data_IF_250361823728
#
_entry.id   IF_250361823728
#
_cell.length_a   1.000
_cell.length_b   1.000
_cell.length_c   1.000
_cell.angle_alpha   90.00
_cell.angle_beta   90.00
_cell.angle_gamma   90.00
#
_symmetry.space_group_name_H-M   'P 1'
#
loop_
_entity.id
_entity.type
_entity.pdbx_description
1 polymer ?
#
# COMPACT_ATOMS: atom_id res chain seq x y z
N UNK A 1 7.31 -79.85 36.25
CA UNK A 1 6.77 -78.80 36.57
C UNK A 1 7.34 -77.20 36.07
N UNK A 2 6.82 -76.93 34.86
CA UNK A 2 7.12 -75.89 34.79
C UNK A 2 6.54 -74.33 35.67
N UNK A 3 7.69 -73.55 35.44
CA UNK A 3 7.36 -72.61 37.17
C UNK A 3 6.48 -71.60 36.42
N UNK A 4 5.91 -71.06 37.21
CA UNK A 4 4.71 -69.65 37.12
C UNK A 4 5.19 -69.14 36.94
N UNK A 5 6.76 -68.51 37.11
CA UNK A 5 7.13 -67.20 37.05
C UNK A 5 7.82 -66.75 35.19
N UNK A 6 7.41 -67.97 34.64
CA UNK A 6 7.55 -67.73 33.26
C UNK A 6 6.49 -66.99 32.16
N UNK A 7 5.36 -67.89 32.80
CA UNK A 7 3.99 -67.36 32.58
C UNK A 7 3.78 -65.61 32.38
N UNK A 8 4.02 -65.40 33.74
CA UNK A 8 3.75 -63.72 34.40
C UNK A 8 4.36 -62.68 33.66
N UNK A 9 5.53 -63.06 33.18
CA UNK A 9 6.87 -62.39 32.24
C UNK A 9 6.13 -62.44 30.66
N UNK A 10 5.99 -63.16 30.21
CA UNK A 10 5.00 -63.23 28.77
C UNK A 10 3.90 -62.35 29.04
N UNK A 11 2.76 -62.43 30.04
CA UNK A 11 1.97 -61.60 30.41
C UNK A 11 2.23 -60.13 30.56
N UNK A 12 3.29 -60.04 31.38
CA UNK A 12 3.52 -58.11 30.98
C UNK A 12 4.34 -57.77 29.85
N UNK A 13 4.74 -58.27 29.56
CA UNK A 13 5.65 -58.44 28.42
C UNK A 13 4.36 -58.26 26.84
N UNK A 14 3.25 -59.04 26.89
CA UNK A 14 2.48 -58.65 25.77
C UNK A 14 1.59 -57.14 26.24
N UNK A 15 1.14 -56.71 27.58
CA UNK A 15 0.60 -56.20 28.04
C UNK A 15 1.38 -54.82 27.81
N UNK A 16 2.72 -54.58 27.42
CA UNK A 16 3.92 -53.66 27.15
C UNK A 16 3.63 -53.27 25.92
N UNK A 17 3.46 -54.34 24.85
CA UNK A 17 3.37 -54.38 23.22
C UNK A 17 2.01 -53.93 22.73
N UNK A 18 0.83 -54.14 23.63
CA UNK A 18 -0.62 -53.61 23.23
C UNK A 18 -0.42 -52.14 23.80
N UNK A 19 0.10 -51.66 24.63
CA UNK A 19 0.09 -50.63 25.22
C UNK A 19 1.00 -49.42 23.77
N UNK A 20 2.17 -50.08 23.49
CA UNK A 20 2.18 -48.80 21.99
C UNK A 20 2.04 -48.83 20.97
N UNK A 21 0.91 -49.78 20.55
CA UNK A 21 0.16 -49.13 19.07
C UNK A 21 -1.16 -48.59 19.34
N UNK A 22 -1.44 -47.86 20.69
CA UNK A 22 -2.23 -46.46 20.38
C UNK A 22 -1.57 -45.14 21.29
N UNK A 23 -0.79 -44.82 20.53
CA UNK A 23 0.16 -43.33 20.66
C UNK A 23 -0.43 -43.08 19.35
N UNK A 24 -1.73 -42.93 19.14
CA UNK A 24 -1.74 -41.62 17.98
C UNK A 24 -1.13 -40.82 18.67
N UNK A 25 -0.55 -39.68 17.13
CA UNK A 25 0.25 -38.52 17.05
C UNK A 25 -0.79 -37.79 17.24
N UNK A 26 -1.16 -37.10 18.64
CA UNK A 26 -1.55 -36.20 18.56
C UNK A 26 -0.95 -34.67 17.74
N UNK A 27 -1.96 -34.95 16.80
CA UNK A 27 -1.74 -33.32 16.07
C UNK A 27 -2.19 -32.45 16.85
N UNK A 28 -1.38 -31.72 17.16
CA UNK A 28 -1.53 -30.49 17.79
C UNK A 28 -1.75 -29.53 16.37
N UNK A 29 -4.04 -29.77 16.51
CA UNK A 29 -4.31 -28.73 15.85
C UNK A 29 -3.21 -27.71 16.04
N UNK A 30 -3.00 -26.47 15.71
CA UNK A 30 -2.46 -25.25 15.29
C UNK A 30 -4.20 -24.75 14.99
N UNK A 31 -4.89 -25.12 16.38
CA UNK A 31 -5.88 -23.51 16.46
C UNK A 31 -5.37 -22.27 16.12
N UNK A 32 -5.38 -21.70 15.14
CA UNK A 32 -5.26 -20.14 14.62
C UNK A 32 -6.28 -19.74 15.47
N UNK A 33 -6.08 -18.99 16.46
CA UNK A 33 -6.69 -18.04 17.17
C UNK A 33 -7.66 -17.65 16.73
N UNK A 34 -8.81 -17.62 15.57
CA UNK A 34 -9.43 -16.97 15.16
C UNK A 34 -10.22 -16.22 16.35
N UNK A 35 -10.25 -16.40 17.59
CA UNK A 35 -10.85 -15.79 18.46
C UNK A 35 -10.54 -14.75 18.98
N UNK A 36 -9.61 -14.19 18.29
CA UNK A 36 -8.94 -12.66 18.18
C UNK A 36 -9.23 -11.28 17.86
N UNK A 37 -9.54 -12.14 16.54
CA UNK A 37 -9.72 -10.44 15.42
C UNK A 37 -11.49 -11.21 15.17
N UNK A 38 -11.97 -10.27 14.59
CA UNK A 38 -13.19 -10.45 13.41
C UNK A 38 -12.75 -10.01 12.27
N UNK A 39 -12.76 -11.02 11.25
CA UNK A 39 -12.63 -10.41 9.67
C UNK A 39 -13.95 -10.20 9.19
N UNK A 40 -14.03 -8.85 8.27
CA UNK A 40 -14.95 -8.10 7.68
C UNK A 40 -14.35 -8.23 6.19
N UNK A 41 -14.97 -9.00 5.26
CA UNK A 41 -14.73 -8.92 3.64
C UNK A 41 -16.22 -8.70 3.01
N UNK A 42 -15.51 -7.73 1.81
CA UNK A 42 -16.86 -7.30 1.05
C UNK A 42 -16.17 -6.58 -0.26
N UNK A 43 -17.66 -5.87 -0.77
CA UNK A 43 -16.96 -5.00 -2.24
C UNK A 43 -17.68 -4.01 -2.06
N UNK A 44 -17.00 -3.04 -2.36
CA UNK A 44 -17.32 -1.41 -2.34
C UNK A 44 -18.07 -1.28 -4.25
N UNK A 45 -19.27 -0.92 -4.27
CA UNK A 45 -19.27 -0.41 -5.41
C UNK A 45 -20.33 1.05 -5.27
N UNK A 46 -20.28 1.89 -6.30
CA UNK A 46 -21.22 3.04 -6.73
C UNK A 46 -22.79 2.44 -6.28
N UNK A 47 -23.08 3.55 -5.95
CA UNK A 47 -25.06 3.15 -5.85
C UNK A 47 -25.80 3.37 -6.88
N UNK A 48 -25.10 4.23 -7.54
CA UNK A 48 -26.18 4.93 -8.93
C UNK A 48 -25.54 3.55 -10.20
N UNK A 49 -24.21 3.25 -10.34
CA UNK A 49 -24.10 2.85 -11.79
C UNK A 49 -23.52 1.64 -11.53
N UNK A 50 -23.73 0.69 -10.38
CA UNK A 50 -23.04 -0.33 -9.69
C UNK A 50 -21.92 -0.79 -9.98
N UNK A 51 -20.73 0.11 -10.41
CA UNK A 51 -19.08 0.53 -10.34
C UNK A 51 -18.57 0.12 -9.58
N UNK A 52 -17.48 -0.94 -9.13
CA UNK A 52 -16.69 -0.90 -8.37
C UNK A 52 -15.53 0.32 -8.09
N UNK A 53 -16.00 0.82 -6.60
CA UNK A 53 -14.83 1.60 -6.04
C UNK A 53 -13.51 1.22 -5.48
N UNK A 54 -12.58 1.96 -6.16
CA UNK A 54 -11.25 1.66 -6.11
C UNK A 54 -10.53 1.96 -4.77
N UNK A 55 -9.93 2.14 -3.88
CA UNK A 55 -8.90 3.29 -3.13
C UNK A 55 -10.33 3.37 -1.72
N UNK A 56 -11.17 2.90 -1.87
CA UNK A 56 -12.00 3.99 -0.68
C UNK A 56 -11.35 3.35 0.40
N UNK A 57 -11.54 3.65 1.13
CA UNK A 57 -10.75 4.05 2.73
C UNK A 57 -11.56 2.83 3.67
N UNK A 58 -10.97 2.15 4.37
CA UNK A 58 -12.15 1.04 5.49
C UNK A 58 -11.21 1.42 6.25
N UNK A 59 -11.86 1.77 7.71
CA UNK A 59 -11.32 2.19 8.98
C UNK A 59 -12.20 1.79 9.83
N UNK A 60 -11.51 1.68 11.04
CA UNK A 60 -12.40 1.68 12.44
C UNK A 60 -12.40 3.30 13.08
N UNK A 61 -13.25 3.85 13.41
CA UNK A 61 -13.51 5.15 13.60
C UNK A 61 -12.84 4.97 15.27
N UNK A 62 -11.89 6.20 15.45
CA UNK A 62 -11.24 6.23 16.52
C UNK A 62 -10.02 5.70 16.66
N UNK A 63 -9.92 4.89 16.07
CA UNK A 63 -8.71 3.66 15.61
C UNK A 63 -7.67 4.14 14.74
N UNK A 64 -5.99 3.83 14.93
CA UNK A 64 -5.65 3.75 13.72
C UNK A 64 -5.55 2.58 12.33
N UNK A 65 -6.52 1.66 12.90
CA UNK A 65 -6.62 0.52 11.96
C UNK A 65 -7.23 0.95 11.07
N UNK A 66 -6.73 0.33 9.71
CA UNK A 66 -7.22 0.74 8.41
C UNK A 66 -6.80 0.03 7.49
N UNK A 67 -7.54 -0.05 6.02
CA UNK A 67 -7.15 -0.80 4.80
C UNK A 67 -8.03 0.06 3.77
N UNK A 68 -7.42 -0.30 2.48
CA UNK A 68 -8.62 0.26 1.13
C UNK A 68 -8.71 -0.89 0.90
N UNK A 69 -10.14 -0.58 -0.37
CA UNK A 69 -10.17 -1.35 -1.17
C UNK A 69 -9.51 -1.53 -2.47
N UNK A 70 -9.01 -2.75 -2.95
CA UNK A 70 -7.96 -2.73 -4.24
C UNK A 70 -8.97 -2.60 -5.65
N UNK A 71 -8.50 -2.41 -6.68
CA UNK A 71 -8.72 -2.12 -7.70
C UNK A 71 -9.74 -2.68 -8.56
N UNK A 72 -10.51 -3.69 -7.46
CA UNK A 72 -11.88 -4.18 -7.74
C UNK A 72 -12.97 -4.20 -7.17
N UNK A 73 -12.67 -2.94 -6.02
CA UNK A 73 -13.56 -2.87 -5.19
C UNK A 73 -13.63 -3.62 -4.29
N UNK A 74 -12.74 -4.90 -3.57
CA UNK A 74 -12.74 -5.79 -2.85
C UNK A 74 -11.76 -5.25 -1.53
N UNK A 75 -12.47 -5.33 -0.32
CA UNK A 75 -11.61 -5.57 1.08
C UNK A 75 -11.96 -6.30 2.01
N UNK A 76 -10.72 -6.63 2.98
CA UNK A 76 -11.09 -7.32 3.54
C UNK A 76 -10.40 -6.64 5.49
N UNK A 77 -10.53 -6.52 6.40
CA UNK A 77 -10.06 -6.30 7.38
C UNK A 77 -10.70 -6.75 8.66
N UNK A 78 -9.06 -7.21 9.25
CA UNK A 78 -8.90 -7.90 10.88
C UNK A 78 -8.92 -6.58 11.76
N UNK A 79 -9.90 -6.72 12.80
CA UNK A 79 -10.14 -5.77 13.88
C UNK A 79 -10.14 -6.84 15.00
N UNK A 80 -9.43 -6.16 16.34
CA UNK A 80 -8.92 -6.98 17.33
C UNK A 80 -10.11 -7.13 17.96
N UNK A 81 -10.43 -8.09 18.62
CA UNK A 81 -11.88 -8.17 19.42
C UNK A 81 -11.62 -7.13 21.09
N UNK A 82 -10.48 -7.29 21.22
CA UNK A 82 -10.16 -6.20 22.28
C UNK A 82 -10.33 -4.75 22.06
N UNK A 83 -10.55 -4.19 20.69
CA UNK A 83 -10.65 -2.48 20.61
C UNK A 83 -11.92 -2.75 20.85
N UNK A 84 -12.71 -3.54 20.64
CA UNK A 84 -14.55 -3.39 21.08
C UNK A 84 -14.78 -2.52 20.22
N UNK A 85 -14.65 -2.40 18.67
CA UNK A 85 -14.76 -1.81 17.58
C UNK A 85 -16.51 -1.88 17.10
N UNK A 86 -16.98 -0.70 17.13
CA UNK A 86 -19.22 -0.68 17.04
C UNK A 86 -19.08 -0.67 15.25
N UNK A 87 -18.79 -0.51 14.51
CA UNK A 87 -18.53 0.03 13.52
C UNK A 87 -17.06 0.25 12.51
N UNK A 88 -17.41 -0.12 11.53
CA UNK A 88 -16.53 0.22 9.97
C UNK A 88 -17.15 1.23 9.38
N UNK A 89 -16.04 2.39 8.78
CA UNK A 89 -16.38 3.34 8.31
C UNK A 89 -15.68 3.54 6.92
N UNK A 90 -16.56 3.53 5.84
CA UNK A 90 -16.14 3.62 4.42
C UNK A 90 -16.03 4.78 3.76
N UNK A 91 -15.04 5.75 3.77
CA UNK A 91 -15.16 6.88 2.58
C UNK A 91 -14.33 7.11 1.64
N UNK A 92 -14.86 7.71 0.88
CA UNK A 92 -14.22 7.77 -1.00
C UNK A 92 -14.17 9.61 -1.75
N UNK A 93 -13.33 10.17 -2.12
CA UNK A 93 -13.39 11.37 -2.95
C UNK A 93 -14.89 11.19 -3.28
N UNK A 94 -15.44 12.30 -3.26
CA UNK A 94 -17.27 12.65 -4.32
C UNK A 94 -18.25 11.81 -3.64
N UNK A 95 -18.26 11.12 -2.40
CA UNK A 95 -18.84 10.33 -1.57
C UNK A 95 -19.07 10.22 -0.68
N UNK A 96 -20.67 10.10 0.11
CA UNK A 96 -21.08 10.20 1.63
C UNK A 96 -20.40 9.07 2.07
N UNK A 97 -20.25 9.08 3.33
CA UNK A 97 -19.78 8.57 4.56
C UNK A 97 -20.48 7.41 4.36
N UNK A 98 -20.56 6.02 4.40
CA UNK A 98 -21.15 4.87 4.84
C UNK A 98 -20.15 4.45 6.16
N UNK A 99 -21.27 3.86 7.08
CA UNK A 99 -21.22 3.51 8.17
C UNK A 99 -22.24 1.96 8.25
N UNK A 100 -21.02 1.04 8.49
CA UNK A 100 -21.96 -0.40 8.40
C UNK A 100 -21.50 -1.08 10.30
N UNK A 101 -22.21 -1.61 10.95
CA UNK A 101 -22.17 -2.03 12.73
C UNK A 101 -21.14 -3.32 12.08
N UNK A 102 -20.48 -3.76 13.22
CA UNK A 102 -19.27 -4.85 13.43
C UNK A 102 -20.25 -5.41 14.14
N UNK A 103 -20.47 -6.97 13.81
CA UNK A 103 -21.06 -8.06 14.64
C UNK A 103 -20.30 -8.74 15.20
N UNK A 104 -19.94 -10.13 15.79
CA UNK A 104 -19.32 -10.65 16.86
C UNK A 104 -18.38 -11.64 16.05
N UNK A 105 -19.51 -11.86 15.28
CA UNK A 105 -19.14 -13.12 14.12
C UNK A 105 -18.25 -12.40 13.18
N UNK A 106 -17.25 -13.39 12.45
CA UNK A 106 -16.77 -13.06 10.62
C UNK A 106 -18.29 -12.68 10.01
N UNK A 107 -17.62 -11.86 9.03
CA UNK A 107 -18.53 -11.38 7.99
C UNK A 107 -18.01 -11.52 6.80
N UNK A 108 -18.50 -12.13 5.36
CA UNK A 108 -17.92 -12.04 4.06
C UNK A 108 -18.87 -11.75 3.02
N UNK A 109 -18.50 -11.42 2.13
CA UNK A 109 -19.65 -11.50 1.25
C UNK A 109 -20.23 -10.40 0.93
N UNK A 110 -20.15 -9.12 1.83
CA UNK A 110 -20.86 -7.93 2.28
C UNK A 110 -20.76 -6.77 0.96
N UNK A 111 -21.59 -6.05 0.37
CA UNK A 111 -22.09 -5.63 -0.99
C UNK A 111 -22.22 -4.24 -0.20
N UNK A 112 -21.44 -3.17 0.17
CA UNK A 112 -21.59 -1.82 0.32
C UNK A 112 -21.40 -1.34 -0.93
N UNK A 113 -22.26 0.18 -0.80
CA UNK A 113 -22.91 1.14 -1.43
C UNK A 113 -22.90 2.60 -1.45
N UNK A 114 -21.64 2.49 -1.97
CA UNK A 114 -21.46 4.75 -1.66
C UNK A 114 -22.50 4.87 -2.58
N UNK A 115 -23.01 6.65 -1.94
CA UNK A 115 -23.63 7.16 -2.39
C UNK A 115 -22.82 8.44 -3.19
N UNK A 116 -23.19 9.01 -4.23
CA UNK A 116 -22.14 9.77 -4.87
C UNK A 116 -22.53 10.96 -4.15
N UNK A 117 -21.64 12.32 -3.77
CA UNK A 117 -22.32 13.72 -3.40
C UNK A 117 -22.84 14.14 -4.44
N UNK A 118 -24.14 14.60 -4.09
CA UNK A 118 -24.39 15.36 -5.22
C UNK A 118 -24.91 16.67 -4.99
N UNK A 119 -24.53 17.41 -4.00
CA UNK A 119 -24.33 18.98 -3.66
C UNK A 119 -24.29 19.66 -4.77
N UNK A 120 -25.53 20.49 -4.86
CA UNK A 120 -25.61 21.39 -5.87
C UNK A 120 -24.21 23.02 -5.26
N UNK A 121 -23.89 23.18 -6.46
CA UNK A 121 -22.73 24.30 -5.78
C UNK A 121 -23.28 25.74 -5.51
N UNK A 122 -24.73 25.29 -5.44
CA UNK A 122 -25.39 26.90 -5.31
C UNK A 122 -25.07 27.95 -4.16
N UNK A 123 -24.60 27.34 -3.03
CA UNK A 123 -24.22 28.24 -1.77
C UNK A 123 -22.33 27.95 -1.29
N UNK A 124 -21.60 27.51 -1.98
CA UNK A 124 -20.44 27.68 -1.81
C UNK A 124 -19.92 28.95 -2.47
N UNK A 125 -19.57 29.69 -1.36
CA UNK A 125 -18.80 30.61 -2.17
C UNK A 125 -17.75 30.15 -2.74
N UNK A 126 -17.11 30.46 -3.73
CA UNK A 126 -15.84 30.07 -4.09
C UNK A 126 -15.25 31.89 -3.67
N UNK A 127 -14.86 31.50 -2.88
CA UNK A 127 -13.80 32.34 -1.77
C UNK A 127 -12.50 32.54 -2.91
N UNK A 128 -12.65 33.57 -3.96
CA UNK A 128 -11.66 33.62 -5.27
C UNK A 128 -10.47 33.89 -4.96
N UNK A 129 -10.02 32.94 -3.94
CA UNK A 129 -8.67 33.25 -3.36
C UNK A 129 -7.49 32.36 -4.71
N UNK A 130 -6.73 32.83 -4.78
CA UNK A 130 -5.91 32.31 -5.71
C UNK A 130 -5.34 30.59 -5.29
N UNK A 131 -5.09 30.50 -6.33
CA UNK A 131 -5.45 28.95 -5.89
C UNK A 131 -3.88 28.47 -5.42
N UNK A 132 -3.05 29.04 -6.10
CA UNK A 132 -1.53 28.78 -5.49
C UNK A 132 -1.43 29.63 -3.67
N UNK A 133 -2.16 30.24 -3.82
CA UNK A 133 -2.39 31.12 -2.08
C UNK A 133 -2.87 29.85 -1.21
N UNK A 134 -3.93 28.98 -1.46
CA UNK A 134 -4.34 27.82 -0.60
C UNK A 134 -3.40 26.75 -0.80
N UNK A 135 -2.35 26.76 -1.21
CA UNK A 135 -1.76 25.71 -1.50
C UNK A 135 -0.29 25.97 -0.56
N UNK A 136 -0.14 27.45 0.04
CA UNK A 136 1.26 28.12 0.14
C UNK A 136 0.46 27.93 1.65
N UNK A 137 -0.78 28.24 1.88
CA UNK A 137 -1.49 28.30 3.55
C UNK A 137 -1.03 26.92 3.73
N UNK A 138 -2.22 26.00 3.05
CA UNK A 138 -1.50 24.32 3.07
C UNK A 138 -0.39 24.32 3.58
N UNK A 139 0.89 24.54 3.18
CA UNK A 139 2.16 23.72 3.26
C UNK A 139 2.82 24.56 4.81
N UNK A 140 2.16 25.80 5.21
CA UNK A 140 2.33 26.49 6.06
C UNK A 140 1.89 25.68 7.74
N UNK A 141 0.63 25.22 7.15
CA UNK A 141 -0.34 24.50 8.00
C UNK A 141 0.23 23.20 8.25
N UNK A 142 1.36 22.39 7.84
CA UNK A 142 1.73 21.44 7.89
C UNK A 142 2.13 20.93 9.53
N UNK A 143 3.05 21.76 9.67
CA UNK A 143 3.17 21.83 11.17
C UNK A 143 2.74 21.90 11.99
N UNK A 144 1.33 21.88 11.82
CA UNK A 144 -0.21 22.23 12.80
C UNK A 144 -1.08 21.23 12.80
N UNK A 145 -1.33 20.83 10.85
CA UNK A 145 -2.56 19.72 10.95
C UNK A 145 -1.39 18.27 10.58
N UNK A 146 -0.08 18.23 10.87
CA UNK A 146 0.49 16.75 10.87
C UNK A 146 1.13 16.35 12.22
N UNK A 147 1.39 15.00 12.26
CA UNK A 147 2.32 14.78 13.76
C UNK A 147 2.97 15.69 13.97
N UNK A 148 2.98 16.00 15.15
CA UNK A 148 3.96 17.17 15.62
C UNK A 148 5.23 16.13 16.57
N UNK A 149 4.93 14.93 16.61
CA UNK A 149 6.05 13.92 17.40
C UNK A 149 6.42 12.96 16.62
N UNK A 150 7.14 12.00 16.68
CA UNK A 150 7.65 10.84 15.87
C UNK A 150 6.62 10.36 15.92
N UNK A 151 6.57 8.96 14.89
CA UNK A 151 5.20 8.50 14.57
C UNK A 151 5.91 7.24 13.88
N UNK A 152 5.60 6.06 14.61
CA UNK A 152 5.64 5.08 13.53
C UNK A 152 4.53 4.35 13.50
N UNK A 153 4.63 4.22 11.72
CA UNK A 153 3.35 3.62 11.14
C UNK A 153 3.63 2.18 10.76
N UNK A 154 3.15 0.87 10.90
CA UNK A 154 2.77 -0.16 10.30
C UNK A 154 1.90 -0.35 9.22
N UNK A 155 2.60 -0.97 7.70
CA UNK A 155 1.46 -0.48 6.76
C UNK A 155 2.03 -2.12 5.86
N UNK A 156 1.44 -2.14 4.95
CA UNK A 156 1.56 -3.53 4.47
C UNK A 156 1.72 -2.84 3.11
N UNK A 157 2.82 -3.60 2.22
CA UNK A 157 3.14 -2.92 0.84
C UNK A 157 3.29 -3.96 0.22
N UNK A 158 2.82 -3.74 -1.35
CA UNK A 158 2.90 -4.56 -2.80
C UNK A 158 3.68 -3.85 -3.50
N UNK A 159 4.41 -4.90 -4.41
CA UNK A 159 5.39 -4.60 -5.32
C UNK A 159 4.61 -5.22 -6.09
N UNK A 160 4.64 -5.00 -7.61
CA UNK A 160 3.92 -6.10 -8.97
C UNK A 160 4.87 -5.56 -10.41
N UNK A 161 5.29 -6.50 -10.90
CA UNK A 161 6.16 -6.00 -12.17
C UNK A 161 5.26 -6.95 -13.46
N UNK A 162 4.54 -6.56 -14.31
CA UNK A 162 4.31 -6.78 -15.52
C UNK A 162 4.94 -7.02 -16.68
N UNK A 163 4.91 -7.77 -17.47
CA UNK A 163 5.59 -7.66 -19.01
C UNK A 163 4.57 -8.22 -19.89
N UNK A 164 4.00 -7.18 -20.62
CA UNK A 164 2.61 -6.71 -20.94
C UNK A 164 1.77 -7.23 -20.50
N UNK A 165 1.13 -7.75 -19.67
CA UNK A 165 0.06 -7.72 -19.19
C UNK A 165 0.12 -8.89 -17.98
N UNK A 166 1.64 -9.85 -18.11
CA UNK A 166 1.47 -11.12 -17.32
C UNK A 166 2.49 -10.22 -16.28
N UNK A 167 2.18 -10.89 -14.89
CA UNK A 167 2.93 -10.36 -14.42
C UNK A 167 4.35 -11.95 -14.02
N UNK A 168 4.93 -11.46 -13.96
CA UNK A 168 6.57 -11.78 -13.77
C UNK A 168 7.55 -11.51 -12.35
N UNK A 169 6.99 -10.78 -11.25
CA UNK A 169 7.60 -10.46 -9.98
C UNK A 169 6.12 -9.94 -9.31
N UNK A 170 5.61 -10.57 -8.04
CA UNK A 170 5.62 -9.90 -7.27
C UNK A 170 5.93 -10.07 -5.52
N UNK A 171 6.02 -9.17 -5.11
CA UNK A 171 7.13 -8.57 -3.19
C UNK A 171 5.86 -8.25 -2.80
N UNK A 172 6.05 -8.78 -1.74
CA UNK A 172 4.71 -8.49 -0.16
C UNK A 172 5.53 -8.24 0.66
N UNK A 173 5.80 -7.13 1.57
CA UNK A 173 5.74 -6.88 2.82
C UNK A 173 4.92 -6.25 4.14
N UNK A 174 5.17 -6.76 4.94
CA UNK A 174 4.61 -5.80 5.97
C UNK A 174 5.98 -4.95 6.68
N UNK A 175 5.91 -3.85 6.44
CA UNK A 175 6.80 -2.68 6.82
C UNK A 175 6.55 -1.72 8.28
N UNK A 176 7.49 -1.23 8.82
CA UNK A 176 6.96 -0.36 9.94
C UNK A 176 7.94 1.23 9.47
N UNK A 177 7.31 2.15 9.22
CA UNK A 177 7.62 3.46 8.65
C UNK A 177 7.59 4.51 9.98
N UNK A 178 9.28 4.78 10.59
CA UNK A 178 9.75 5.23 11.26
C UNK A 178 9.84 6.80 10.42
N UNK A 179 8.75 7.52 11.12
CA UNK A 179 8.82 9.54 10.73
C UNK A 179 9.23 10.46 11.47
N UNK A 180 10.02 11.14 11.75
CA UNK A 180 10.21 12.42 12.54
C UNK A 180 9.14 12.78 12.51
N UNK A 181 8.81 14.16 13.19
CA UNK A 181 7.63 15.27 13.59
C UNK A 181 7.76 15.91 12.08
N UNK A 182 6.42 16.41 11.84
CA UNK A 182 6.71 17.35 10.43
C UNK A 182 6.58 18.14 10.22
N UNK A 183 7.45 18.81 11.64
CA UNK A 183 7.82 20.20 12.17
C UNK A 183 9.54 20.37 11.45
N UNK A 184 9.96 19.36 11.09
CA UNK A 184 10.94 19.13 10.34
C UNK A 184 10.80 18.42 8.59
N UNK A 185 10.71 19.85 8.28
CA UNK A 185 10.08 19.71 6.68
C UNK A 185 11.49 18.66 5.73
N UNK A 186 11.84 17.86 6.10
CA UNK A 186 12.35 16.85 5.18
C UNK A 186 12.40 15.67 5.81
N UNK A 187 13.02 14.47 4.86
CA UNK A 187 12.60 12.93 5.07
C UNK A 187 14.04 12.43 5.83
N UNK A 188 15.02 13.32 5.92
CA UNK A 188 16.32 12.63 6.19
C UNK A 188 16.57 11.32 7.03
N UNK A 189 15.83 11.62 8.50
CA UNK A 189 15.87 10.50 9.02
C UNK A 189 14.57 9.56 9.27
N UNK A 190 13.71 10.08 8.41
CA UNK A 190 12.62 9.14 8.25
C UNK A 190 13.42 7.63 7.79
N UNK A 191 12.99 6.73 8.15
CA UNK A 191 13.36 4.83 7.96
C UNK A 191 11.98 4.03 7.62
N UNK A 192 12.68 3.01 6.81
CA UNK A 192 11.65 1.74 7.04
C UNK A 192 12.46 0.90 7.14
N UNK A 193 11.74 0.04 8.03
CA UNK A 193 11.97 -1.57 8.33
C UNK A 193 11.07 -2.09 7.70
N UNK A 194 11.53 -3.41 7.18
CA UNK A 194 10.54 -4.61 6.35
C UNK A 194 10.92 -5.69 7.54
N UNK A 195 9.81 -5.67 8.01
CA UNK A 195 8.98 -6.81 9.13
C UNK A 195 8.91 -8.37 8.71
N UNK A 196 8.65 -8.29 7.66
CA UNK A 196 8.08 -9.66 7.52
C UNK A 196 7.73 -9.66 6.08
N UNK A 197 7.93 -10.23 4.93
CA UNK A 197 8.29 -10.58 3.66
C UNK A 197 8.37 -11.58 3.00
N UNK A 198 7.38 -11.31 1.46
CA UNK A 198 7.19 -12.98 0.48
C UNK A 198 7.34 -12.26 -1.07
N UNK A 199 8.19 -12.95 -1.83
CA UNK A 199 8.58 -12.53 -2.65
C UNK A 199 8.31 -14.14 -4.30
N UNK A 200 7.61 -13.91 -5.30
CA UNK A 200 6.85 -14.81 -6.49
C UNK A 200 7.61 -14.43 -7.82
N UNK A 201 8.67 -14.83 -7.58
CA UNK A 201 8.87 -14.67 -9.19
C UNK A 201 9.02 -15.83 -10.19
N UNK A 202 8.75 -15.38 -11.87
CA UNK A 202 8.95 -16.18 -13.08
C UNK A 202 10.41 -16.52 -13.04
N UNK A 203 10.50 -18.14 -13.17
CA UNK A 203 11.66 -18.90 -13.22
C UNK A 203 11.73 -19.23 -14.65
N UNK A 204 11.00 -17.88 -15.78
CA UNK A 204 11.47 -18.08 -17.29
C UNK A 204 12.77 -17.64 -17.38
N UNK A 205 13.76 -18.05 -18.14
CA UNK A 205 14.81 -17.21 -18.73
C UNK A 205 13.89 -15.49 -19.40
N UNK A 206 14.79 -14.59 -19.25
CA UNK A 206 14.42 -13.34 -19.84
C UNK A 206 12.98 -12.53 -19.42
N UNK A 207 12.44 -13.55 -18.40
CA UNK A 207 11.36 -12.95 -17.48
C UNK A 207 11.82 -11.73 -16.12
N UNK A 208 13.43 -11.78 -16.03
CA UNK A 208 13.55 -10.78 -15.21
C UNK A 208 13.63 -9.69 -15.24
N UNK A 209 13.39 -8.71 -14.64
CA UNK A 209 13.37 -7.48 -14.92
C UNK A 209 14.36 -6.92 -14.52
N UNK A 210 15.29 -6.21 -15.40
CA UNK A 210 16.61 -6.00 -15.54
C UNK A 210 17.13 -4.46 -15.06
N UNK A 211 16.13 -3.57 -14.94
CA UNK A 211 15.97 -2.10 -14.46
C UNK A 211 15.79 -2.41 -13.57
N UNK A 212 16.66 -1.03 -12.37
CA UNK A 212 16.09 -0.68 -10.77
C UNK A 212 15.27 0.81 -11.27
N UNK A 213 14.34 1.06 -10.68
CA UNK A 213 13.35 2.66 -10.65
C UNK A 213 13.06 2.55 -9.38
N UNK A 214 12.84 4.07 -9.26
CA UNK A 214 12.40 4.55 -8.16
C UNK A 214 10.97 3.81 -7.97
N UNK A 215 11.23 3.35 -6.61
CA UNK A 215 10.11 2.60 -5.07
C UNK A 215 10.66 2.15 -4.64
N UNK A 216 10.06 0.76 -4.31
CA UNK A 216 10.48 -0.09 -3.16
C UNK A 216 9.73 0.20 -1.88
N UNK A 217 10.14 -0.35 -0.69
CA UNK A 217 9.35 0.05 0.73
C UNK A 217 9.54 1.77 0.95
N UNK A 218 10.57 2.27 0.19
CA UNK A 218 11.17 3.70 0.89
C UNK A 218 9.69 4.57 0.79
N UNK A 219 9.11 4.37 -0.79
CA UNK A 219 8.15 4.94 -1.42
C UNK A 219 6.91 5.79 -0.41
N UNK A 220 6.86 5.18 0.53
CA UNK A 220 5.54 6.17 1.59
C UNK A 220 6.64 7.33 2.13
N UNK A 221 7.91 6.99 2.09
CA UNK A 221 8.58 8.68 2.81
C UNK A 221 9.19 9.18 1.50
N UNK A 222 9.26 8.96 0.58
CA UNK A 222 9.43 9.69 -0.81
C UNK A 222 8.01 10.61 -1.12
N UNK A 223 7.36 9.66 -1.03
CA UNK A 223 5.79 10.50 -2.23
C UNK A 223 5.33 11.62 -0.83
N UNK A 224 5.51 11.76 0.27
CA UNK A 224 4.77 12.20 1.42
C UNK A 224 5.25 13.66 0.99
N UNK A 225 4.40 14.20 0.04
CA UNK A 225 4.17 15.68 -0.18
C UNK A 225 4.26 16.56 1.08
N UNK A 226 3.47 16.41 1.61
CA UNK A 226 3.36 17.26 3.01
C UNK A 226 4.63 17.39 4.30
N UNK A 227 5.39 16.44 4.07
CA UNK A 227 6.68 16.55 4.44
C UNK A 227 8.18 16.66 3.24
N UNK A 228 7.88 15.77 2.62
CA UNK A 228 8.51 15.86 1.49
C UNK A 228 8.17 17.12 0.54
N UNK A 229 8.21 18.27 0.95
CA UNK A 229 7.90 19.61 -0.36
C UNK A 229 8.96 19.71 -1.29
N UNK A 230 10.06 18.95 -1.29
CA UNK A 230 10.94 19.07 -2.75
C UNK A 230 10.51 18.30 -3.52
N UNK A 231 9.85 17.35 -3.25
CA UNK A 231 9.03 16.66 -4.99
C UNK A 231 8.42 17.48 -5.58
N UNK A 232 7.57 18.37 -4.70
CA UNK A 232 6.01 19.14 -5.98
C UNK A 232 6.52 20.51 -5.12
N UNK A 233 6.27 20.62 -3.82
CA UNK A 233 5.48 21.61 -3.58
C UNK A 233 7.24 22.68 -2.25
N UNK A 234 8.16 22.23 -3.54
CA UNK A 234 9.00 23.40 -2.85
C UNK A 234 8.98 24.52 -2.89
N UNK A 235 9.21 25.78 -1.96
CA UNK A 235 8.75 27.17 -2.54
C UNK A 235 9.58 27.43 -3.02
N UNK A 236 10.81 27.23 -3.73
CA UNK A 236 11.48 27.84 -4.37
C UNK A 236 11.22 27.16 -5.58
N UNK A 237 10.89 25.80 -6.34
CA UNK A 237 10.05 25.23 -7.45
C UNK A 237 8.65 25.62 -7.83
N UNK A 238 7.69 25.95 -6.36
CA UNK A 238 6.69 26.19 -6.52
C UNK A 238 6.20 27.52 -7.42
N UNK A 239 7.03 28.76 -7.81
CA UNK A 239 6.69 29.89 -8.75
C UNK A 239 7.20 29.04 -10.29
N UNK A 240 7.58 27.62 -10.43
CA UNK A 240 7.69 27.16 -11.87
C UNK A 240 6.34 26.30 -12.37
N UNK A 241 5.27 26.47 -10.90
CA UNK A 241 3.88 25.91 -11.55
C UNK A 241 3.19 27.08 -11.86
N UNK A 242 2.20 26.65 -12.67
CA UNK A 242 0.18 27.30 -12.69
C UNK A 242 -0.20 26.10 -11.68
N UNK A 243 -1.02 27.10 -10.90
CA UNK A 243 -2.06 26.61 -10.13
C UNK A 243 -3.43 26.82 -10.83
N UNK A 244 -4.51 26.21 -11.03
CA UNK A 244 -5.50 26.47 -11.38
C UNK A 244 -6.88 25.86 -10.15
N UNK A 245 -8.00 26.36 -9.65
CA UNK A 245 -8.61 26.23 -8.51
C UNK A 245 -10.05 25.65 -9.94
N UNK A 246 -10.17 24.56 -9.67
CA UNK A 246 -11.14 23.07 -10.29
C UNK A 246 -12.24 23.15 -9.54
N UNK A 247 -13.44 22.06 -9.63
CA UNK A 247 -14.57 22.16 -8.38
C UNK A 247 -14.57 21.57 -7.68
N UNK A 248 -15.21 22.27 -6.26
CA UNK A 248 -14.96 22.02 -4.97
C UNK A 248 -15.57 20.44 -4.81
N UNK A 249 -15.13 19.31 -4.27
CA UNK A 249 -15.52 17.97 -4.29
C UNK A 249 -15.58 17.81 -2.38
N UNK A 250 -16.29 16.38 -2.19
CA UNK A 250 -16.42 16.18 -0.52
C UNK A 250 -15.36 14.63 -0.30
N UNK A 251 -15.20 15.21 0.53
CA UNK A 251 -14.08 13.59 1.14
C UNK A 251 -14.25 13.91 3.20
N UNK A 252 -15.05 12.84 3.27
CA UNK A 252 -14.83 12.58 4.76
C UNK A 252 -16.02 13.42 5.78
N UNK A 253 -16.59 14.08 4.81
CA UNK A 253 -18.28 15.43 4.71
C UNK A 253 -17.63 16.50 5.19
N UNK A 254 -16.70 16.56 4.64
CA UNK A 254 -16.03 17.95 4.61
C UNK A 254 -15.51 18.61 3.22
N UNK A 255 -16.01 20.03 2.98
CA UNK A 255 -15.52 20.55 1.45
C UNK A 255 -14.11 20.53 1.57
N UNK A 256 -13.98 20.20 0.32
CA UNK A 256 -12.23 20.28 -0.68
C UNK A 256 -11.84 21.04 -1.56
N UNK A 257 -11.02 22.04 -1.44
CA UNK A 257 -10.54 22.24 -2.92
C UNK A 257 -9.76 21.53 -3.66
N UNK A 258 -10.27 21.64 -4.77
CA UNK A 258 -9.20 20.61 -6.17
C UNK A 258 -8.39 21.67 -6.66
N UNK A 259 -7.85 21.32 -6.40
CA UNK A 259 -6.19 22.83 -7.21
C UNK A 259 -5.80 21.98 -8.22
N UNK A 260 -5.60 22.24 -8.96
CA UNK A 260 -4.54 21.29 -10.41
C UNK A 260 -3.20 22.19 -10.36
N UNK A 261 -2.27 21.59 -10.52
CA UNK A 261 -0.80 21.94 -10.57
C UNK A 261 -0.54 21.55 -12.13
N UNK A 262 0.41 22.30 -12.40
CA UNK A 262 1.23 21.89 -13.64
C UNK A 262 2.52 22.94 -13.79
N UNK A 263 3.25 22.39 -15.09
CA UNK A 263 4.61 23.18 -15.35
C UNK A 263 4.12 24.43 -16.20
N UNK A 264 4.52 25.63 -15.67
CA UNK A 264 4.62 26.85 -16.64
C UNK A 264 6.08 27.10 -17.04
N UNK A 265 7.19 26.23 -16.76
CA UNK A 265 8.42 26.72 -17.40
C UNK A 265 9.23 25.50 -17.50
N UNK A 266 10.21 24.87 -18.22
CA UNK A 266 10.88 23.65 -18.33
C UNK A 266 12.48 24.36 -17.52
N UNK A 267 12.78 23.75 -17.01
CA UNK A 267 13.94 23.28 -15.89
C UNK A 267 14.34 21.98 -16.31
N UNK A 268 15.84 21.94 -15.92
CA UNK A 268 16.67 20.91 -16.48
C UNK A 268 16.53 19.51 -15.45
N UNK A 269 15.53 19.62 -14.96
CA UNK A 269 14.64 17.77 -14.75
C UNK A 269 13.44 18.19 -14.71
N UNK A 270 12.98 16.87 -14.93
CA UNK A 270 10.85 17.00 -15.03
C UNK A 270 10.82 17.05 -13.71
N UNK A 271 9.68 17.99 -13.85
CA UNK A 271 8.78 18.54 -13.03
C UNK A 271 7.29 17.39 -13.25
N UNK A 272 6.23 17.41 -12.18
CA UNK A 272 5.03 17.28 -12.35
C UNK A 272 3.77 17.55 -12.64
N UNK A 273 2.52 17.12 -13.04
CA UNK A 273 1.63 17.82 -12.92
C UNK A 273 0.25 16.92 -11.99
N UNK A 274 -0.53 17.59 -12.02
CA UNK A 274 -2.01 16.88 -10.93
C UNK A 274 -2.65 17.67 -10.20
N UNK A 275 -3.43 16.74 -9.50
CA UNK A 275 -4.30 17.52 -8.21
C UNK A 275 -3.59 17.84 -7.17
N UNK A 276 -4.10 18.66 -6.33
CA UNK A 276 -4.37 18.52 -4.75
C UNK A 276 -5.70 18.68 -4.63
N UNK A 277 -5.90 17.62 -3.36
CA UNK A 277 -6.92 17.89 -2.47
C UNK A 277 -6.91 18.40 -1.21
N UNK A 278 -7.87 20.08 -0.68
CA UNK A 278 -6.73 20.36 0.38
C UNK A 278 -8.52 20.57 1.42
N UNK A 279 -8.46 20.23 2.57
CA UNK A 279 -9.54 20.67 3.49
C UNK A 279 -9.72 22.04 3.54
N UNK A 280 -11.25 22.39 3.12
CA UNK A 280 -11.60 24.03 3.27
C UNK A 280 -11.33 24.59 5.06
N UNK A 281 -11.48 23.84 5.91
CA UNK A 281 -11.43 24.42 7.32
C UNK A 281 -10.29 24.33 7.91
N UNK A 282 -9.63 22.80 7.28
CA UNK A 282 -8.12 22.84 8.09
C UNK A 282 -6.63 23.55 7.25
N UNK A 283 -6.95 23.65 5.80
CA UNK A 283 -6.14 23.83 5.27
C UNK A 283 -4.95 22.21 5.27
N UNK A 284 -5.80 21.37 5.52
CA UNK A 284 -4.97 19.90 5.21
C UNK A 284 -4.85 19.43 3.69
N UNK A 285 -3.73 19.19 3.82
CA UNK A 285 -3.52 17.86 2.17
C UNK A 285 -4.35 16.59 2.24
N UNK A 286 -5.31 16.29 1.82
CA UNK A 286 -6.40 15.34 2.33
C UNK A 286 -6.06 13.98 0.95
N UNK A 287 -5.71 14.73 -0.18
CA UNK A 287 -5.18 13.64 -1.29
C UNK A 287 -4.42 14.30 -1.97
N UNK A 288 -3.52 13.60 -2.86
CA UNK A 288 -2.73 14.05 -4.41
C UNK A 288 -2.17 12.69 -4.97
N UNK A 289 -2.74 13.76 -6.46
CA UNK A 289 -2.76 12.73 -8.01
C UNK A 289 -1.48 13.70 -8.81
N UNK A 290 -0.76 12.89 -8.69
CA UNK A 290 0.22 13.41 -9.66
C UNK A 290 0.70 12.73 -10.55
N UNK A 291 1.57 13.17 -12.35
CA UNK A 291 2.15 12.43 -12.94
C UNK A 291 3.63 13.08 -13.41
N UNK A 292 4.47 12.43 -13.27
CA UNK A 292 5.76 13.02 -14.10
C UNK A 292 5.29 13.41 -15.59
N UNK A 293 6.11 14.57 -15.75
CA UNK A 293 6.00 15.13 -17.11
C UNK A 293 6.53 14.66 -18.16
N UNK A 294 6.21 14.22 -19.29
CA UNK A 294 6.67 13.41 -19.99
C UNK A 294 6.90 14.26 -21.38
N UNK A 295 7.32 15.12 -21.37
CA UNK A 295 7.36 16.39 -22.57
C UNK A 295 8.76 15.81 -23.35
N UNK A 296 9.77 15.69 -22.08
CA UNK A 296 11.16 15.27 -22.39
C UNK A 296 11.55 14.47 -21.39
N UNK A 297 11.43 13.14 -22.60
CA UNK A 297 12.11 11.53 -22.50
C UNK A 297 13.52 11.16 -21.46
N UNK A 298 14.39 12.31 -21.56
CA UNK A 298 15.48 12.07 -21.03
C UNK A 298 15.37 12.40 -19.72
N UNK A 299 14.53 13.55 -19.15
CA UNK A 299 14.63 14.20 -18.09
C UNK A 299 14.00 13.62 -17.21
N UNK A 300 12.59 12.66 -17.85
CA UNK A 300 11.49 11.85 -17.04
C UNK A 300 12.62 10.72 -16.69
N UNK A 301 13.60 9.80 -17.78
CA UNK A 301 14.50 8.83 -17.53
C UNK A 301 15.06 9.15 -15.75
N UNK A 302 15.58 10.24 -16.27
CA UNK A 302 16.60 10.21 -15.27
C UNK A 302 16.13 10.65 -13.52
N UNK A 303 14.84 10.85 -13.54
CA UNK A 303 13.98 11.04 -12.28
C UNK A 303 13.69 9.82 -12.04
N UNK A 304 13.58 8.52 -12.89
CA UNK A 304 13.02 7.14 -12.20
C UNK A 304 14.06 6.42 -12.56
N UNK A 305 14.80 5.92 -13.34
CA UNK A 305 15.82 5.46 -13.78
C UNK A 305 17.01 5.19 -13.15
N UNK A 306 16.81 4.09 -12.41
CA UNK A 306 18.61 4.05 -11.34
C UNK A 306 19.21 3.03 -11.45
N UNK A 307 19.30 2.15 -12.44
CA UNK A 307 20.58 1.48 -13.03
C UNK A 307 19.63 0.88 -13.84
N UNK A 308 20.13 0.34 -15.05
CA UNK A 308 20.21 -0.37 -16.08
C UNK A 308 21.27 -0.85 -16.73
N UNK A 309 21.49 -2.05 -17.46
CA UNK A 309 22.46 -2.48 -18.14
C UNK A 309 22.94 -2.09 -19.75
N UNK A 310 23.75 -2.20 -19.56
CA UNK A 310 24.62 -1.93 -21.11
C UNK A 310 24.52 -2.27 -21.99
N UNK A 311 23.86 -1.31 -23.06
CA UNK A 311 23.14 -1.49 -24.92
C UNK A 311 21.68 -1.94 -24.19
N UNK A 312 21.14 -1.94 -23.14
CA UNK A 312 19.38 -1.51 -22.70
C UNK A 312 18.77 -0.21 -23.36
N UNK A 313 17.90 -0.16 -24.11
CA UNK A 313 17.15 1.54 -24.52
C UNK A 313 16.22 1.12 -22.97
N UNK A 314 15.78 2.27 -22.60
CA UNK A 314 15.28 2.52 -21.78
C UNK A 314 13.97 3.83 -22.09
N UNK A 315 12.43 3.70 -22.39
CA UNK A 315 11.47 4.94 -22.42
C UNK A 315 10.58 4.59 -21.82
N UNK A 316 10.37 5.59 -20.77
CA UNK A 316 9.57 5.73 -20.18
C UNK A 316 7.90 6.45 -20.56
N UNK A 317 7.01 5.91 -20.31
CA UNK A 317 5.42 6.02 -20.87
C UNK A 317 4.90 6.69 -20.07
N UNK A 318 4.80 6.46 -18.73
CA UNK A 318 4.18 6.81 -17.74
C UNK A 318 4.84 6.93 -16.09
N UNK A 319 4.13 7.92 -15.38
CA UNK A 319 4.68 7.38 -13.96
C UNK A 319 3.72 8.60 -13.80
N UNK A 320 3.16 7.74 -12.54
CA UNK A 320 2.06 8.42 -11.58
C UNK A 320 1.72 8.11 -10.31
N UNK A 321 1.32 8.74 -9.63
CA UNK A 321 1.33 8.63 -8.17
C UNK A 321 0.16 9.07 -7.58
N UNK A 322 -0.70 8.39 -6.09
CA UNK A 322 -1.45 8.66 -5.76
C UNK A 322 -1.37 8.56 -4.18
N UNK A 323 -1.40 9.56 -3.19
CA UNK A 323 -0.94 9.28 -2.06
C UNK A 323 -2.52 10.19 -1.01
N UNK A 324 -2.64 9.34 -0.53
CA UNK A 324 -4.34 9.99 0.67
C UNK A 324 -3.62 10.19 2.19
N UNK A 325 -4.11 10.67 2.80
CA UNK A 325 -4.09 10.94 4.26
C UNK A 325 -4.97 10.75 5.10
N UNK A 326 -4.70 10.86 6.26
CA UNK A 326 -6.41 10.15 6.70
C UNK A 326 -5.77 10.68 8.48
N UNK A 327 -7.01 11.60 9.18
CA UNK A 327 -6.78 12.43 9.92
C UNK A 327 -7.48 11.14 11.67
N UNK A 328 -6.07 11.15 12.42
CA UNK A 328 -6.36 10.68 13.24
C UNK A 328 -6.09 11.24 15.05
N UNK A 329 -7.12 11.79 15.84
CA UNK A 329 -6.87 12.24 17.12
C UNK A 329 -6.33 14.13 16.38
N UNK A 330 -6.81 14.42 15.92
CA UNK A 330 -6.71 15.85 15.38
C UNK A 330 -5.61 16.35 14.58
N UNK A 331 -4.52 15.07 13.73
CA UNK A 331 -3.75 15.49 12.74
C UNK A 331 -3.51 13.88 11.78
N UNK A 332 -3.17 14.64 11.06
CA UNK A 332 -2.95 13.71 9.23
C UNK A 332 -1.54 13.30 9.25
N UNK A 333 -1.61 11.72 8.39
CA UNK A 333 -0.77 11.01 8.27
C UNK A 333 -1.30 10.73 7.18
N UNK A 334 -0.17 9.70 6.43
CA UNK A 334 -0.37 9.08 5.03
C UNK A 334 -1.21 7.67 5.46
N UNK A 335 -2.07 7.80 4.98
CA UNK A 335 -3.17 6.48 4.59
C UNK A 335 -2.76 5.82 3.76
N UNK A 336 -2.39 6.14 2.04
CA UNK A 336 -2.31 5.10 1.17
C UNK A 336 -1.87 5.75 -0.01
N UNK A 337 -0.48 4.90 -0.33
CA UNK A 337 0.13 5.42 -1.45
C UNK A 337 0.26 4.38 -2.65
N UNK A 338 0.31 5.20 -3.77
CA UNK A 338 0.33 4.36 -5.14
C UNK A 338 1.34 4.72 -6.04
N UNK A 339 2.20 4.13 -6.58
CA UNK A 339 2.73 4.40 -8.12
C UNK A 339 2.93 3.33 -9.11
N UNK A 340 2.86 4.40 -10.13
CA UNK A 340 2.65 3.28 -11.22
C UNK A 340 3.54 3.50 -12.37
N UNK A 341 4.55 2.80 -12.61
CA UNK A 341 5.11 3.13 -14.12
C UNK A 341 5.51 2.33 -14.83
N UNK A 342 5.36 2.59 -15.92
CA UNK A 342 4.82 2.13 -17.31
C UNK A 342 6.26 2.49 -18.67
N UNK A 343 6.91 1.92 -18.99
CA UNK A 343 7.90 1.60 -19.73
C UNK A 343 8.19 1.00 -20.78
N UNK A 344 9.04 1.16 -21.54
CA UNK A 344 9.42 0.17 -22.92
C UNK A 344 10.93 -0.04 -22.66
N UNK A 345 11.07 -1.22 -22.65
CA UNK A 345 12.84 -1.21 -22.76
C UNK A 345 13.03 -2.34 -23.88
N UNK A 346 14.33 -2.23 -25.18
CA UNK A 346 14.48 -3.04 -25.93
C UNK A 346 16.35 -3.02 -26.09
N UNK A 347 16.94 -3.91 -26.13
CA UNK A 347 17.72 -4.33 -26.77
C UNK A 347 18.40 -3.34 -28.05
N UNK A 348 19.66 -3.48 -28.15
CA UNK A 348 19.86 -2.73 -29.65
C UNK A 348 20.16 -3.20 -30.86
N UNK A 349 19.93 -4.63 -30.49
CA UNK A 349 19.92 -5.69 -31.13
C UNK A 349 19.02 -6.37 -31.36
N UNK A 350 18.12 -5.96 -30.49
CA UNK A 350 15.98 -6.65 -31.14
C UNK A 350 15.21 -5.23 -31.72
N UNK A 351 15.01 -6.24 -32.78
CA UNK A 351 13.29 -5.43 -33.42
C UNK A 351 12.24 -5.03 -32.86
N UNK A 352 12.14 -5.67 -32.03
CA UNK A 352 10.68 -5.22 -30.65
C UNK A 352 11.42 -4.69 -29.93
N UNK A 353 11.01 -3.90 -28.94
CA UNK A 353 10.35 -3.30 -27.71
C UNK A 353 9.58 -4.38 -27.10
N UNK A 354 9.83 -3.84 -25.29
CA UNK A 354 9.03 -4.80 -24.20
C UNK A 354 8.14 -3.82 -23.53
N UNK A 355 6.67 -4.01 -23.39
CA UNK A 355 6.23 -2.98 -22.12
C UNK A 355 6.26 -3.87 -21.10
N UNK A 356 6.77 -2.57 -19.95
CA UNK A 356 6.74 -3.30 -18.78
C UNK A 356 5.75 -2.16 -17.85
N UNK A 357 5.00 -2.61 -16.45
CA UNK A 357 4.79 -2.19 -15.93
C UNK A 357 4.70 -2.74 -14.67
N UNK A 358 5.25 -1.64 -13.67
CA UNK A 358 5.71 -2.10 -11.35
C UNK A 358 4.54 -0.90 -11.45
N UNK A 359 3.68 -1.66 -10.22
CA UNK A 359 3.09 -1.03 -9.40
C UNK A 359 3.72 -1.24 -8.32
N UNK A 360 3.71 -0.39 -7.43
CA UNK A 360 4.15 0.15 -5.92
C UNK A 360 2.98 0.18 -4.98
N UNK A 361 2.29 0.32 -4.02
CA UNK A 361 1.26 0.11 -3.15
C UNK A 361 1.51 0.29 -1.64
N UNK A 362 1.25 0.78 -0.92
CA UNK A 362 1.14 0.96 0.55
C UNK A 362 -0.19 1.46 1.19
N UNK A 363 -0.27 0.66 2.01
CA UNK A 363 -1.66 1.00 3.18
C UNK A 363 -1.32 0.87 4.14
N UNK A 364 -0.76 1.68 5.12
CA UNK A 364 -0.94 1.85 6.58
C UNK A 364 -2.45 1.60 7.29
N UNK A 365 -1.88 0.50 8.24
CA UNK A 365 -2.46 -0.46 8.82
C UNK A 365 -2.76 -0.40 10.27
N UNK A 366 -1.65 0.47 10.72
CA UNK A 366 -1.70 0.81 12.34
C UNK A 366 -0.78 2.03 12.46
N UNK A 367 -1.19 3.19 13.25
CA UNK A 367 0.10 4.26 13.46
C UNK A 367 -0.28 4.32 15.29
N UNK A 368 1.13 4.70 15.64
CA UNK A 368 1.06 4.65 16.97
C UNK A 368 2.59 5.97 17.06
N UNK A 369 2.61 6.69 18.34
CA UNK A 369 3.63 7.70 18.22
C UNK A 369 5.21 6.49 18.44
N UNK A 370 5.91 6.91 18.03
CA UNK A 370 7.27 6.28 17.97
C UNK A 370 8.27 6.59 19.83
N UNK A 371 8.01 5.06 19.83
CA UNK A 371 9.22 4.81 21.27
C UNK A 371 10.75 4.94 20.98
N UNK A 372 11.13 5.10 19.79
CA UNK A 372 12.68 5.20 19.69
C UNK A 372 12.61 4.73 17.55
N UNK A 373 13.83 4.85 17.20
CA UNK A 373 13.99 5.09 15.53
C UNK A 373 14.13 3.62 15.27
N UNK A 374 14.21 3.57 13.88
CA UNK A 374 14.54 2.34 13.44
C UNK A 374 15.94 2.60 13.05
N UNK A 375 16.53 2.02 13.28
CA UNK A 375 18.42 1.85 13.45
C UNK A 375 18.71 1.49 11.90
N UNK A 376 19.47 2.59 11.07
CA UNK A 376 20.00 2.90 10.28
C UNK A 376 20.57 1.23 9.54
N UNK A 377 21.22 0.43 10.21
CA UNK A 377 21.49 -1.01 9.57
C UNK A 377 20.17 -1.96 9.41
N UNK A 378 19.25 -1.76 10.60
CA UNK A 378 17.83 -2.45 10.15
C UNK A 378 17.22 -1.59 8.94
N UNK A 379 17.56 -0.46 8.61
CA UNK A 379 17.09 0.33 7.85
C UNK A 379 16.79 -0.85 6.41
N UNK A 380 15.64 -0.42 5.78
CA UNK A 380 15.55 -0.81 4.00
C UNK A 380 16.34 0.46 3.20
N UNK A 381 17.34 0.22 2.59
CA UNK A 381 18.22 1.13 1.80
C UNK A 381 17.23 1.41 0.37
N UNK A 382 16.83 2.50 -0.01
CA UNK A 382 16.48 2.89 -1.13
C UNK A 382 17.39 2.08 -2.59
N UNK A 383 18.61 1.87 -2.55
CA UNK A 383 18.76 1.30 -3.50
C UNK A 383 18.57 -0.67 -3.75
N UNK A 384 18.24 -0.94 -2.74
CA UNK A 384 17.52 -2.40 -2.88
C UNK A 384 16.40 -2.52 -3.59
N UNK A 385 16.30 -3.95 -3.93
CA UNK A 385 14.77 -4.07 -4.95
C UNK A 385 14.20 -5.10 -3.32
N UNK A 386 13.02 -5.12 -3.33
CA UNK A 386 12.38 -5.77 -2.02
C UNK A 386 12.44 -7.03 -2.20
N UNK A 387 12.12 -7.38 -3.32
CA UNK A 387 12.37 -9.36 -3.69
C UNK A 387 14.20 -10.04 -3.67
N UNK A 388 15.06 -8.78 -3.36
CA UNK A 388 16.76 -9.40 -3.07
C UNK A 388 16.33 -9.60 -1.46
N UNK A 389 14.90 -8.98 -0.30
CA UNK A 389 15.56 -9.36 0.67
C UNK A 389 14.38 -10.19 1.87
N UNK A 390 13.28 -10.44 0.50
CA UNK A 390 12.04 -11.62 1.21
C UNK A 390 12.68 -12.95 0.69
N UNK A 391 11.95 -14.00 1.18
CA UNK A 391 11.64 -15.15 1.45
C UNK A 391 10.74 -15.46 0.13
N UNK A 392 10.89 -16.60 -0.51
CA UNK A 392 9.97 -17.27 -1.61
C UNK A 392 8.60 -17.23 -0.74
N UNK A 393 7.38 -17.11 -1.50
CA UNK A 393 5.89 -17.99 -1.13
C UNK A 393 5.92 -19.25 -0.35
N UNK A 394 5.96 -19.78 0.51
CA UNK A 394 5.77 -20.40 1.40
C UNK A 394 4.49 -20.70 2.63
N UNK A 395 3.94 -19.85 2.54
CA UNK A 395 2.44 -20.24 3.46
C UNK A 395 1.32 -19.54 2.98
N UNK A 396 0.56 -19.80 3.11
CA UNK A 396 -0.96 -19.34 2.68
C UNK A 396 -1.30 -18.21 4.01
N UNK A 397 -1.42 -19.06 4.89
CA UNK A 397 -1.43 -17.89 6.28
C UNK A 397 -0.36 -17.02 6.58
N UNK A 398 0.57 -16.45 5.53
CA UNK A 398 1.88 -15.69 5.93
C UNK A 398 1.60 -14.43 6.69
N UNK A 399 0.01 -13.49 6.30
CA UNK A 399 0.07 -12.79 7.01
C UNK A 399 -0.38 -12.80 8.09
N UNK A 400 -0.92 -13.24 8.70
CA UNK A 400 -1.67 -13.93 10.27
C UNK A 400 -2.64 -12.60 10.86
N UNK A 401 -1.95 -11.59 11.42
CA UNK A 401 -2.99 -10.83 12.16
C UNK A 401 -2.86 -9.26 11.51
N UNK A 402 -1.77 -9.36 10.57
CA UNK A 402 -1.56 -8.30 9.53
C UNK A 402 -2.75 -8.08 8.68
N UNK A 403 -3.69 -6.52 8.50
CA UNK A 403 -4.06 -6.27 7.36
C UNK A 403 -3.42 -6.20 6.09
N UNK A 404 -4.03 -6.26 5.17
CA UNK A 404 -3.42 -6.46 3.66
C UNK A 404 -4.24 -5.83 2.63
N UNK A 405 -3.98 -5.37 1.17
CA UNK A 405 -4.59 -5.27 0.37
C UNK A 405 -4.94 -6.44 -0.03
N UNK A 406 -6.06 -6.47 -0.55
CA UNK A 406 -7.04 -7.76 -0.93
C UNK A 406 -6.11 -7.79 -2.17
N UNK A 407 -5.30 -9.21 -3.00
CA UNK A 407 -5.49 -9.38 -3.98
C UNK A 407 -6.39 -9.51 -4.85
N UNK A 408 -6.19 -8.90 -6.48
CA UNK A 408 -7.21 -8.73 -7.62
C UNK A 408 -7.58 -10.30 -7.91
N UNK A 409 -8.38 -10.71 -8.68
CA UNK A 409 -8.74 -12.21 -9.15
C UNK A 409 -7.54 -12.22 -9.92
N UNK A 410 -7.03 -11.53 -10.96
CA UNK A 410 -6.20 -11.53 -11.78
C UNK A 410 -4.84 -11.80 -10.98
N UNK A 411 -4.33 -11.35 -9.90
CA UNK A 411 -3.30 -10.99 -9.20
C UNK A 411 -3.45 -12.52 -8.60
N UNK A 412 -4.53 -13.34 -7.90
CA UNK A 412 -4.16 -14.60 -7.20
C UNK A 412 -4.07 -15.51 -8.62
N UNK A 413 -4.76 -15.30 -9.64
CA UNK A 413 -4.70 -16.50 -10.98
C UNK A 413 -3.42 -16.44 -11.19
N UNK A 414 -2.44 -15.18 -11.11
CA UNK A 414 -1.16 -15.03 -11.47
C UNK A 414 0.21 -15.99 -10.61
N UNK A 415 -0.22 -15.38 -8.99
CA UNK A 415 -0.13 -16.79 -7.57
C UNK A 415 0.25 -18.02 -7.92
N UNK A 416 -1.07 -18.67 -8.29
CA UNK A 416 -1.30 -20.01 -8.81
C UNK A 416 -0.58 -20.32 -9.67
N UNK A 417 -0.34 -19.16 -10.95
CA UNK A 417 0.55 -19.75 -12.02
C UNK A 417 1.99 -19.90 -11.45
N UNK A 418 2.56 -18.99 -11.03
CA UNK A 418 4.06 -18.55 -10.84
C UNK A 418 3.99 -19.84 -9.86
N UNK A 419 3.58 -20.18 -9.25
CA UNK A 419 3.98 -20.90 -8.17
C UNK A 419 4.05 -22.50 -8.64
N UNK A 420 2.91 -23.09 -9.31
CA UNK A 420 3.17 -23.90 -10.90
C UNK A 420 4.00 -23.96 -11.64
N UNK A 421 4.62 -22.69 -12.12
CA UNK A 421 5.76 -22.76 -12.67
C UNK A 421 7.22 -23.00 -11.90
N UNK A 422 7.42 -22.46 -10.87
CA UNK A 422 8.37 -22.49 -10.19
C UNK A 422 8.65 -24.01 -9.30
N UNK A 423 7.75 -24.87 -8.82
CA UNK A 423 7.26 -26.11 -8.92
C UNK A 423 7.90 -27.04 -9.86
N UNK A 424 7.44 -26.64 -11.34
CA UNK A 424 8.22 -27.20 -12.41
C UNK A 424 9.87 -26.98 -12.74
N UNK A 425 9.88 -26.08 -12.50
CA UNK A 425 11.28 -25.75 -12.80
C UNK A 425 12.36 -26.44 -11.42
N UNK A 426 11.83 -26.65 -9.99
CA UNK A 426 12.38 -26.96 -9.30
C UNK A 426 12.46 -28.46 -9.35
N UNK A 427 11.57 -29.47 -9.99
CA UNK A 427 11.97 -30.61 -10.47
C UNK A 427 12.39 -30.97 -12.10
N UNK A 428 12.81 -30.25 -12.44
CA UNK A 428 13.68 -30.09 -13.78
C UNK A 428 15.15 -29.84 -13.41
#
# INVERSE_FOLDING_TARGET
MKSPVLSLFHLLLATFLMAGYFVEPLRAQVTTDTSRYVTIEGMVRDQNDRKRLEFVHVTVPGTPIGTVTNSEGVFSIKIKRSLQARQILFTHVGYKNQRIPIDSLDQSGLKIYLTPTTQQLSDLIVRGGDARFIVEEAMQRVSSNYAQSATLQTGFYRETAQKRRRYISISEAVIDVYKTAYTQKNIEHDRVQVLKGRKLLSPKPGDTLVVKLLGGPTLPVFVDIAKNPDLVLDPLVMPCYAFEMQEITWLNERPHYVIRFYPQVVLSFALYEGLLYIDQERLSISRAEFNLDMSDLDKATEAILRKKPFGLRFKPMEVSFLVTYREHEGHSYINYVRNEIRFKCDWKRRLFSTTYTIVSEMVATDNRPATGNIPYKASFKSNHSLSDRVKDFADEEFWGDYNIIEPTESLENAVHKLKKQQERAAHR
#
